data_IF_258745079015
#
_entry.id   IF_258745079015
#
_cell.length_a   1.000
_cell.length_b   1.000
_cell.length_c   1.000
_cell.angle_alpha   90.00
_cell.angle_beta   90.00
_cell.angle_gamma   90.00
#
_symmetry.space_group_name_H-M   'P 1'
#
loop_
_entity.id
_entity.type
_entity.pdbx_description
1 polymer ?
#
# COMPACT_ATOMS: atom_id res chain seq x y z
N UNK A 1 5.13 67.27 22.95
CA UNK A 1 5.50 66.06 24.39
C UNK A 1 4.31 65.06 23.54
N UNK A 2 4.71 63.98 23.29
CA UNK A 2 3.87 62.56 23.29
C UNK A 2 4.26 61.63 22.46
N UNK A 3 5.32 61.02 23.41
CA UNK A 3 6.03 59.74 23.05
C UNK A 3 5.05 58.62 23.83
N UNK A 4 4.32 57.70 22.06
CA UNK A 4 3.79 55.90 22.61
C UNK A 4 4.99 55.29 22.31
N UNK A 5 5.61 54.81 23.65
CA UNK A 5 6.78 53.66 23.70
C UNK A 5 6.03 52.56 23.67
N UNK A 6 6.56 51.48 22.81
CA UNK A 6 5.81 50.27 22.29
C UNK A 6 6.66 48.97 22.90
N UNK A 7 5.60 48.45 23.80
CA UNK A 7 6.18 47.49 24.98
C UNK A 7 5.23 46.18 24.43
N UNK A 8 5.76 45.34 23.50
CA UNK A 8 5.46 43.65 23.63
C UNK A 8 6.64 42.96 24.02
N UNK A 9 6.51 42.21 24.83
CA UNK A 9 7.30 41.46 25.28
C UNK A 9 7.36 39.94 24.59
N UNK A 10 8.53 39.56 24.03
CA UNK A 10 8.74 38.56 22.96
C UNK A 10 8.61 37.36 23.94
N UNK A 11 8.49 36.38 24.26
CA UNK A 11 8.60 35.27 24.59
C UNK A 11 8.82 34.31 24.03
N UNK A 12 9.65 33.86 24.19
CA UNK A 12 10.63 32.80 23.57
C UNK A 12 10.24 31.31 23.65
N UNK A 13 9.67 30.62 23.10
CA UNK A 13 9.31 29.09 23.45
C UNK A 13 10.46 28.56 22.26
N UNK A 14 11.14 27.97 23.27
CA UNK A 14 12.33 26.98 22.64
C UNK A 14 11.66 25.59 22.45
N UNK A 15 10.92 24.85 20.96
CA UNK A 15 10.32 23.85 20.81
C UNK A 15 11.88 22.85 20.42
N UNK A 16 12.35 22.26 21.33
CA UNK A 16 12.86 20.95 20.69
C UNK A 16 12.23 19.77 19.40
N UNK A 17 13.07 19.65 18.63
CA UNK A 17 12.24 18.18 17.71
C UNK A 17 12.44 16.85 18.57
N UNK A 18 11.02 16.68 19.50
CA UNK A 18 11.32 15.05 19.81
C UNK A 18 11.10 14.25 18.72
N UNK A 19 11.83 13.60 18.11
CA UNK A 19 11.66 12.43 17.57
C UNK A 19 9.98 12.03 16.95
N UNK A 20 9.40 11.89 16.46
CA UNK A 20 7.85 10.46 16.36
C UNK A 20 8.63 9.12 16.45
N UNK A 21 8.15 8.74 17.73
CA UNK A 21 8.30 7.05 18.27
C UNK A 21 6.87 6.50 17.30
N UNK A 22 7.04 6.36 15.88
CA UNK A 22 6.28 5.27 14.82
C UNK A 22 6.12 3.91 15.63
N UNK A 23 7.01 3.49 16.02
CA UNK A 23 7.47 2.18 17.09
C UNK A 23 6.31 2.22 18.63
N UNK A 24 5.91 3.22 18.88
CA UNK A 24 5.09 3.04 20.07
C UNK A 24 3.56 2.80 19.90
N UNK A 25 3.14 3.41 19.04
CA UNK A 25 1.65 3.06 18.60
C UNK A 25 1.54 1.81 17.94
N UNK A 26 2.37 1.29 17.01
CA UNK A 26 2.23 -0.14 16.62
C UNK A 26 2.55 -1.48 17.88
N UNK A 27 3.40 -1.06 18.88
CA UNK A 27 3.48 -1.81 19.93
C UNK A 27 2.81 -1.44 20.95
N UNK A 28 1.99 -0.78 21.36
CA UNK A 28 0.40 -0.30 21.91
C UNK A 28 -0.96 -1.08 21.56
N UNK A 29 -1.07 -1.43 19.66
CA UNK A 29 -2.21 -1.75 19.20
C UNK A 29 -2.10 -3.80 19.40
N UNK A 30 -0.36 -3.90 18.79
CA UNK A 30 -0.23 -5.19 18.93
C UNK A 30 -0.49 -5.54 20.87
N UNK A 31 -0.28 -4.86 21.78
CA UNK A 31 -0.63 -5.42 22.91
C UNK A 31 -1.73 -5.52 23.36
N UNK A 32 -2.62 -4.52 22.64
CA UNK A 32 -4.95 -4.56 23.30
C UNK A 32 -4.87 -6.00 22.10
N UNK A 33 -4.80 -6.13 21.10
CA UNK A 33 -5.06 -7.21 20.07
C UNK A 33 -4.76 -8.75 20.83
N UNK A 34 -3.43 -8.93 21.37
CA UNK A 34 -3.16 -9.86 22.30
C UNK A 34 -3.82 -9.90 23.40
N UNK A 35 -3.51 -8.74 23.79
CA UNK A 35 -4.78 -8.95 25.40
C UNK A 35 -6.51 -9.64 24.90
N UNK A 36 -7.04 -9.02 24.07
CA UNK A 36 -8.19 -9.76 23.42
C UNK A 36 -8.35 -10.83 23.13
N UNK A 37 -7.33 -11.11 22.07
CA UNK A 37 -7.07 -12.77 21.81
C UNK A 37 -6.62 -13.70 23.34
N UNK A 38 -6.52 -13.51 24.37
CA UNK A 38 -6.00 -14.38 25.33
C UNK A 38 -6.94 -14.12 26.39
N UNK A 39 -8.60 -12.99 26.37
CA UNK A 39 -9.45 -12.89 26.77
C UNK A 39 -10.73 -13.91 25.74
N UNK A 40 -10.60 -13.97 25.06
CA UNK A 40 -11.33 -14.76 24.18
C UNK A 40 -11.19 -16.03 24.33
N UNK A 41 -9.99 -16.30 24.53
CA UNK A 41 -9.41 -17.21 24.86
C UNK A 41 -9.72 -18.15 26.28
N UNK A 42 -9.55 -17.29 27.35
CA UNK A 42 -9.92 -17.52 28.79
C UNK A 42 -11.55 -17.61 29.55
N UNK A 43 -12.52 -17.93 28.33
CA UNK A 43 -13.66 -18.42 29.10
C UNK A 43 -13.39 -20.22 29.60
N UNK A 44 -14.33 -20.19 30.62
CA UNK A 44 -14.10 -21.38 30.59
C UNK A 44 -15.34 -22.32 30.35
N UNK A 45 -14.83 -23.22 29.85
CA UNK A 45 -15.87 -24.24 29.35
C UNK A 45 -16.11 -25.04 30.75
N UNK A 46 -16.91 -24.71 31.69
CA UNK A 46 -17.61 -25.40 33.14
C UNK A 46 -18.18 -26.69 31.95
N UNK A 47 -17.55 -28.02 32.72
CA UNK A 47 -18.14 -28.89 32.69
C UNK A 47 -19.12 -29.93 32.11
N UNK A 48 -19.22 -30.70 31.27
CA UNK A 48 -19.29 -32.09 32.29
C UNK A 48 -18.62 -33.49 31.39
N UNK A 49 -18.42 -34.63 32.81
CA UNK A 49 -17.44 -35.89 32.41
C UNK A 49 -18.44 -36.45 31.38
N UNK A 50 -17.40 -37.17 30.39
CA UNK A 50 -17.58 -38.85 30.83
C UNK A 50 -16.24 -39.59 31.12
N UNK A 51 -15.72 -40.07 31.58
CA UNK A 51 -14.41 -40.74 31.65
C UNK A 51 -14.47 -41.76 30.78
N UNK A 52 -13.32 -42.13 30.20
CA UNK A 52 -13.02 -43.47 29.39
C UNK A 52 -11.65 -43.54 29.78
N UNK A 53 -10.97 -44.73 30.25
CA UNK A 53 -9.58 -44.57 30.53
C UNK A 53 -8.99 -45.80 28.99
N UNK A 54 -8.09 -45.23 28.57
CA UNK A 54 -7.21 -46.31 27.49
C UNK A 54 -5.64 -46.16 28.19
N UNK A 55 -5.36 -47.19 28.39
CA UNK A 55 -3.84 -46.90 28.49
C UNK A 55 -3.22 -47.82 27.31
N UNK A 56 -2.68 -47.31 26.50
CA UNK A 56 -1.43 -48.36 25.94
C UNK A 56 -0.16 -47.64 25.47
N UNK A 57 0.67 -48.25 25.45
CA UNK A 57 2.32 -48.01 25.61
C UNK A 57 3.09 -47.12 24.49
N UNK A 58 4.16 -46.06 24.88
CA UNK A 58 5.02 -46.10 24.55
C UNK A 58 5.75 -46.87 23.01
N UNK A 59 6.26 -46.11 22.09
CA UNK A 59 7.42 -46.13 20.95
C UNK A 59 7.52 -46.74 19.96
N UNK A 60 7.37 -45.76 18.83
CA UNK A 60 8.22 -46.57 18.10
C UNK A 60 8.96 -45.18 17.08
N UNK A 61 10.40 -44.69 17.31
CA UNK A 61 10.77 -44.28 16.07
C UNK A 61 10.71 -44.58 14.94
N UNK A 62 10.31 -43.45 14.01
CA UNK A 62 10.61 -43.63 12.33
C UNK A 62 11.57 -42.21 11.81
N UNK A 63 12.10 -42.59 10.73
CA UNK A 63 13.27 -41.48 10.20
C UNK A 63 12.77 -40.62 9.74
N UNK A 64 13.65 -39.45 9.72
CA UNK A 64 13.63 -38.04 9.11
C UNK A 64 13.92 -38.21 7.68
N UNK A 65 12.74 -38.44 7.30
CA UNK A 65 12.05 -38.27 6.13
C UNK A 65 12.56 -37.10 4.89
N UNK A 66 13.56 -36.64 4.77
CA UNK A 66 14.12 -35.40 3.77
C UNK A 66 13.69 -35.54 2.33
N UNK A 67 12.59 -34.98 2.10
CA UNK A 67 11.97 -34.72 1.16
C UNK A 67 12.37 -33.62 0.76
N UNK A 68 12.54 -33.07 -0.31
CA UNK A 68 13.56 -31.90 -0.79
C UNK A 68 12.54 -31.04 -1.29
N UNK A 69 12.26 -29.72 -0.55
CA UNK A 69 11.44 -28.84 -1.12
C UNK A 69 11.95 -28.81 -2.64
N UNK A 70 10.56 -28.87 -3.50
CA UNK A 70 10.80 -28.78 -4.63
C UNK A 70 10.41 -27.30 -4.82
N UNK A 71 11.21 -26.25 -4.66
CA UNK A 71 11.02 -24.89 -5.14
C UNK A 71 9.77 -25.18 -6.42
N UNK A 72 8.82 -24.80 -5.62
CA UNK A 72 7.30 -24.35 -6.84
C UNK A 72 7.73 -22.93 -7.42
N UNK A 73 8.98 -23.10 -8.61
CA UNK A 73 8.57 -22.08 -9.38
C UNK A 73 7.58 -22.40 -9.90
N UNK A 74 6.37 -22.73 -9.74
CA UNK A 74 5.09 -22.15 -10.33
C UNK A 74 4.98 -20.95 -10.63
N UNK A 75 5.43 -20.29 -11.93
CA UNK A 75 5.60 -18.95 -12.45
C UNK A 75 3.66 -18.49 -12.48
N UNK A 76 3.27 -18.29 -11.51
CA UNK A 76 2.03 -17.40 -11.40
C UNK A 76 1.21 -17.66 -12.71
N UNK A 77 0.52 -18.34 -12.57
CA UNK A 77 -0.19 -18.26 -13.79
C UNK A 77 -0.91 -17.54 -14.22
N UNK A 78 -1.17 -16.49 -15.75
CA UNK A 78 -1.03 -15.25 -15.84
C UNK A 78 -2.61 -15.05 -15.28
N UNK A 79 -2.56 -14.39 -14.17
CA UNK A 79 -3.99 -13.77 -13.72
C UNK A 79 -4.51 -13.04 -14.98
N UNK A 80 -5.93 -13.22 -15.43
CA UNK A 80 -6.38 -12.50 -16.21
C UNK A 80 -6.18 -11.17 -16.11
N UNK A 81 -5.72 -10.89 -16.99
CA UNK A 81 -5.25 -9.64 -16.99
C UNK A 81 -6.86 -8.69 -16.91
N UNK A 82 -6.64 -7.60 -15.81
CA UNK A 82 -7.93 -6.16 -15.89
C UNK A 82 -7.65 -5.73 -16.92
N UNK A 83 -8.73 -5.25 -17.68
CA UNK A 83 -8.87 -4.39 -18.48
C UNK A 83 -10.08 -3.00 -17.47
N UNK A 84 -9.62 -1.63 -17.62
CA UNK A 84 -10.66 -0.89 -16.92
C UNK A 84 -11.26 -0.40 -18.11
N UNK A 85 -12.44 0.03 -17.52
CA UNK A 85 -13.19 0.85 -18.40
C UNK A 85 -13.21 2.56 -17.85
N UNK A 86 -13.65 3.61 -18.35
CA UNK A 86 -13.28 4.87 -17.39
C UNK A 86 -13.95 4.93 -15.96
N UNK A 87 -15.56 4.19 -16.31
CA UNK A 87 -16.41 4.49 -15.32
C UNK A 87 -16.16 3.84 -13.99
N UNK A 88 -15.03 2.59 -13.99
CA UNK A 88 -14.52 1.84 -12.77
C UNK A 88 -13.03 2.82 -12.36
N UNK A 89 -12.62 3.13 -13.05
CA UNK A 89 -11.61 4.25 -13.15
C UNK A 89 -12.20 5.74 -12.06
N UNK A 90 -13.12 6.19 -12.66
CA UNK A 90 -13.46 6.84 -11.74
C UNK A 90 -14.50 6.69 -10.44
N UNK A 91 -14.94 5.42 -10.43
CA UNK A 91 -15.47 4.92 -9.05
C UNK A 91 -14.51 5.03 -8.53
N UNK A 92 -13.81 4.38 -8.08
CA UNK A 92 -12.14 4.65 -7.46
C UNK A 92 -11.44 6.16 -7.23
N UNK A 93 -11.05 6.76 -8.39
CA UNK A 93 -10.34 8.59 -8.08
C UNK A 93 -11.94 9.23 -7.50
N UNK A 94 -13.03 8.82 -7.71
CA UNK A 94 -14.47 9.67 -7.45
C UNK A 94 -14.44 9.87 -5.90
N UNK A 95 -13.53 8.82 -4.86
CA UNK A 95 -13.81 8.98 -3.79
C UNK A 95 -12.68 9.75 -3.06
N UNK A 96 -13.17 10.17 -1.85
CA UNK A 96 -12.02 11.40 -0.72
C UNK A 96 -12.00 10.56 0.18
N UNK A 97 -10.80 10.20 0.62
CA UNK A 97 -10.51 9.24 1.85
C UNK A 97 -10.42 7.51 1.89
N UNK A 98 -10.83 7.01 2.61
CA UNK A 98 -11.45 5.96 3.12
C UNK A 98 -12.60 5.42 2.45
N UNK A 99 -12.39 4.38 2.20
CA UNK A 99 -13.47 3.28 1.84
C UNK A 99 -13.39 1.97 2.61
N UNK A 100 -14.89 1.71 3.06
CA UNK A 100 -14.66 0.05 3.56
C UNK A 100 -16.28 -0.25 3.43
N UNK A 101 -16.84 -1.44 2.92
CA UNK A 101 -17.49 -2.23 2.94
C UNK A 101 -17.98 -4.27 3.10
N UNK A 102 -18.45 -4.35 3.67
CA UNK A 102 -18.99 -5.75 4.86
C UNK A 102 -19.68 -6.64 4.36
N UNK A 103 -20.07 -7.41 3.79
CA UNK A 103 -20.71 -8.67 3.35
C UNK A 103 -20.75 -9.82 4.72
N UNK A 104 -21.08 -9.62 5.79
CA UNK A 104 -20.68 -10.64 6.35
C UNK A 104 -21.66 -12.15 6.66
N UNK A 105 -22.31 -11.41 5.69
CA UNK A 105 -23.16 -13.37 5.27
C UNK A 105 -22.34 -14.22 4.11
N UNK A 106 -22.16 -13.10 3.24
CA UNK A 106 -21.09 -13.47 2.09
C UNK A 106 -19.86 -13.77 2.76
N UNK A 107 -19.56 -13.43 3.73
CA UNK A 107 -17.63 -13.04 3.84
C UNK A 107 -17.29 -12.21 3.18
N UNK A 108 -17.69 -11.13 2.31
CA UNK A 108 -17.20 -10.54 1.03
C UNK A 108 -16.85 -9.22 2.04
N UNK A 109 -15.78 -8.46 1.46
CA UNK A 109 -14.89 -7.37 2.06
C UNK A 109 -14.18 -6.54 0.92
N UNK A 110 -14.57 -5.42 1.07
CA UNK A 110 -13.74 -4.04 0.13
C UNK A 110 -13.42 -3.23 0.58
N UNK A 111 -12.18 -3.14 0.82
CA UNK A 111 -11.89 -1.31 1.63
C UNK A 111 -10.58 -0.83 0.78
N UNK A 112 -10.46 0.53 0.79
CA UNK A 112 -9.24 1.35 -0.44
C UNK A 112 -9.34 2.32 0.65
N UNK A 113 -8.35 3.23 -0.41
CA UNK A 113 -8.71 4.72 -0.03
C UNK A 113 -7.72 5.43 -1.47
N UNK A 114 -8.49 6.41 -1.21
CA UNK A 114 -8.25 7.51 -2.40
C UNK A 114 -7.28 8.51 -1.84
N UNK A 115 -6.69 9.11 -2.22
CA UNK A 115 -5.64 10.24 -1.89
C UNK A 115 -4.79 11.28 -3.16
N UNK A 116 -5.51 12.58 -2.78
CA UNK A 116 -4.62 13.16 -3.40
C UNK A 116 -3.45 13.41 -3.60
N UNK A 117 -2.69 13.59 -4.71
CA UNK A 117 -0.84 13.98 -4.70
C UNK A 117 -0.77 15.60 -5.15
N UNK A 118 -0.01 16.14 -4.13
CA UNK A 118 -0.03 18.03 -4.84
C UNK A 118 1.34 17.66 -4.03
N UNK A 119 2.53 17.68 -5.40
CA UNK A 119 3.97 17.80 -5.56
C UNK A 119 4.58 19.69 -6.07
N UNK A 120 5.33 20.29 -5.06
CA UNK A 120 5.87 20.99 -6.03
C UNK A 120 7.17 20.71 -6.43
N UNK A 121 7.51 21.07 -7.65
CA UNK A 121 8.76 21.01 -8.18
C UNK A 121 9.70 22.15 -8.13
N UNK A 122 10.89 22.47 -7.19
CA UNK A 122 11.58 23.16 -7.15
C UNK A 122 12.79 23.34 -8.32
N UNK A 123 12.45 24.90 -8.84
CA UNK A 123 13.10 25.51 -10.29
C UNK A 123 12.21 25.13 -11.76
N UNK A 124 11.13 24.47 -11.10
CA UNK A 124 10.14 23.92 -12.23
C UNK A 124 9.43 25.65 -13.05
N UNK A 125 9.49 25.60 -14.32
CA UNK A 125 8.36 26.10 -15.25
C UNK A 125 7.42 25.46 -16.00
N UNK A 126 6.39 25.20 -16.30
CA UNK A 126 5.31 24.61 -17.02
C UNK A 126 5.75 23.52 -17.93
N UNK A 127 6.51 24.46 -18.80
CA UNK A 127 6.97 23.71 -19.83
C UNK A 127 7.95 22.70 -19.64
N UNK A 128 8.40 22.69 -18.74
CA UNK A 128 9.34 22.00 -17.79
C UNK A 128 8.73 20.87 -17.34
N UNK A 129 7.72 20.70 -16.57
CA UNK A 129 6.60 20.00 -15.98
C UNK A 129 5.99 19.02 -16.98
N UNK A 130 5.60 19.83 -18.88
CA UNK A 130 4.84 19.38 -19.24
C UNK A 130 5.99 17.78 -20.09
N UNK A 131 6.79 18.84 -20.20
CA UNK A 131 8.18 17.41 -21.02
C UNK A 131 8.85 16.67 -19.84
N UNK A 132 9.06 16.93 -18.76
CA UNK A 132 8.96 15.70 -17.56
C UNK A 132 7.69 14.63 -17.87
N UNK A 133 6.48 15.42 -18.05
CA UNK A 133 5.24 14.60 -18.03
C UNK A 133 5.32 13.47 -19.36
N UNK A 134 5.40 14.16 -20.68
CA UNK A 134 5.84 13.26 -21.43
C UNK A 134 6.19 12.43 -21.68
N UNK A 135 7.62 12.21 -21.32
CA UNK A 135 8.21 10.89 -20.72
C UNK A 135 7.95 9.96 -19.89
N UNK A 136 6.65 9.31 -20.44
CA UNK A 136 6.32 7.99 -19.52
C UNK A 136 7.21 6.91 -18.59
N UNK A 137 8.54 6.62 -19.34
CA UNK A 137 9.11 5.61 -18.77
C UNK A 137 10.23 6.49 -17.64
N UNK A 138 10.06 7.40 -17.77
CA UNK A 138 11.30 8.55 -16.81
C UNK A 138 10.08 8.63 -15.66
N UNK A 139 9.39 8.80 -15.72
CA UNK A 139 8.34 9.11 -14.70
C UNK A 139 7.72 7.35 -14.22
N UNK A 140 7.54 6.79 -14.65
CA UNK A 140 7.38 5.41 -14.18
C UNK A 140 8.62 5.14 -13.32
N UNK A 141 9.66 5.00 -13.84
CA UNK A 141 11.26 5.06 -13.12
C UNK A 141 11.25 6.23 -11.86
N UNK A 142 10.63 7.22 -11.60
CA UNK A 142 11.11 8.27 -10.91
C UNK A 142 10.23 8.08 -9.83
N UNK A 143 8.87 7.55 -9.83
CA UNK A 143 7.56 8.27 -8.33
C UNK A 143 8.58 6.26 -7.90
N UNK A 144 9.11 5.31 -8.15
CA UNK A 144 9.05 4.33 -7.13
C UNK A 144 10.55 4.28 -6.97
N UNK A 145 10.75 3.55 -6.04
CA UNK A 145 12.64 3.40 -5.29
C UNK A 145 12.64 2.14 -6.34
N UNK A 146 13.42 2.29 -6.96
CA UNK A 146 14.37 1.88 -8.27
C UNK A 146 14.19 0.35 -7.54
N UNK A 147 14.42 -0.03 -6.40
CA UNK A 147 14.40 -1.80 -5.62
C UNK A 147 12.88 -2.59 -5.66
N UNK A 148 12.41 -1.25 -5.47
CA UNK A 148 10.17 -1.61 -5.79
C UNK A 148 9.83 -1.95 -7.04
N UNK A 149 10.68 -1.41 -8.12
CA UNK A 149 10.01 -1.23 -9.50
C UNK A 149 10.52 -2.41 -10.08
N UNK A 150 9.93 -3.30 -11.06
CA UNK A 150 10.78 -3.66 -12.49
C UNK A 150 9.78 -3.44 -13.30
N UNK A 151 10.43 -3.19 -14.75
CA UNK A 151 9.79 -3.44 -15.74
C UNK A 151 9.48 -4.79 -16.35
N UNK A 152 8.16 -5.50 -16.62
CA UNK A 152 8.27 -7.11 -17.13
C UNK A 152 7.77 -7.05 -18.39
N UNK A 153 7.19 -5.75 -19.04
CA UNK A 153 6.86 -5.47 -20.38
C UNK A 153 6.41 -4.30 -20.63
N UNK A 154 6.72 -4.08 -22.09
CA UNK A 154 6.58 -2.41 -22.14
C UNK A 154 5.27 -1.84 -21.67
N UNK A 155 5.71 -0.81 -20.79
CA UNK A 155 4.45 0.18 -20.16
C UNK A 155 4.17 -0.43 -19.25
N UNK A 156 4.41 -1.85 -18.74
CA UNK A 156 3.89 -2.41 -17.44
C UNK A 156 4.71 -3.14 -16.77
N UNK A 157 4.59 -2.49 -15.29
CA UNK A 157 5.82 -2.26 -14.25
C UNK A 157 5.13 -3.41 -13.24
N UNK A 158 6.32 -4.02 -12.79
CA UNK A 158 5.81 -4.95 -11.35
C UNK A 158 6.36 -4.29 -10.29
N UNK A 159 5.31 -3.68 -9.78
CA UNK A 159 5.34 -3.28 -8.20
C UNK A 159 5.77 -3.63 -6.71
N UNK A 160 6.65 -4.25 -5.87
CA UNK A 160 6.88 -4.74 -4.73
C UNK A 160 6.15 -3.62 -3.65
N UNK A 161 5.30 -4.26 -3.30
CA UNK A 161 4.45 -3.93 -2.16
C UNK A 161 5.19 -4.46 -0.90
N UNK A 162 4.69 -3.16 0.30
CA UNK A 162 5.17 -3.74 1.98
C UNK A 162 4.03 -5.03 2.15
N UNK A 163 5.40 -5.79 3.25
CA UNK A 163 4.76 -7.09 3.71
C UNK A 163 3.25 -6.68 4.80
N UNK A 164 2.23 -6.88 4.25
CA UNK A 164 1.17 -6.06 5.35
C UNK A 164 0.50 -7.60 6.09
N UNK A 165 0.48 -6.84 7.58
CA UNK A 165 0.10 -8.50 8.52
C UNK A 165 -1.24 -7.85 8.93
N UNK A 166 -2.24 -9.05 8.44
CA UNK A 166 -3.90 -8.50 8.74
C UNK A 166 -3.98 -9.94 10.04
N UNK A 167 -4.16 -9.40 11.34
CA UNK A 167 -4.64 -11.01 11.64
C UNK A 167 -3.78 -12.13 12.05
N UNK A 168 -3.97 -13.11 11.28
CA UNK A 168 -2.87 -14.08 11.28
C UNK A 168 -2.25 -14.32 9.41
N UNK A 169 -2.82 -13.41 8.96
CA UNK A 169 -2.26 -13.60 7.63
C UNK A 169 -1.45 -12.10 7.05
N UNK A 170 -0.32 -13.33 6.35
CA UNK A 170 0.71 -12.28 6.27
C UNK A 170 0.59 -12.72 4.33
N UNK A 171 0.84 -11.08 4.09
CA UNK A 171 0.71 -10.57 3.06
C UNK A 171 1.61 -9.95 2.22
N UNK A 172 2.81 -10.55 1.16
CA UNK A 172 3.61 -9.75 0.81
C UNK A 172 3.48 -9.64 -0.66
N UNK A 173 2.43 -8.64 -1.25
CA UNK A 173 1.94 -8.51 -2.74
C UNK A 173 2.68 -8.15 -3.79
N UNK A 174 2.63 -8.20 -4.70
CA UNK A 174 2.74 -7.54 -6.03
C UNK A 174 1.96 -7.18 -6.76
N UNK A 175 2.10 -6.25 -7.60
CA UNK A 175 1.04 -5.35 -8.48
C UNK A 175 2.09 -4.87 -10.33
N UNK A 176 1.21 -5.47 -10.63
CA UNK A 176 1.54 -5.31 -12.33
C UNK A 176 0.54 -4.19 -12.53
N UNK A 177 1.49 -2.86 -12.55
CA UNK A 177 0.94 -1.48 -13.29
C UNK A 177 1.22 -1.30 -14.67
N UNK A 178 0.43 -0.95 -15.19
CA UNK A 178 0.07 -0.18 -16.32
C UNK A 178 0.57 1.06 -16.43
N UNK A 179 1.74 1.76 -16.87
CA UNK A 179 1.60 3.28 -16.79
C UNK A 179 1.98 3.72 -18.26
N UNK A 180 1.52 5.13 -17.98
CA UNK A 180 1.45 5.52 -19.79
C UNK A 180 1.46 7.17 -19.42
N UNK A 181 1.64 8.39 -20.46
CA UNK A 181 1.54 9.47 -20.74
C UNK A 181 0.70 9.43 -21.94
N UNK A 182 -0.96 10.01 -21.53
CA UNK A 182 -1.83 10.55 -22.38
C UNK A 182 -1.70 11.59 -23.60
N UNK A 183 -2.52 12.01 -24.62
CA UNK A 183 -2.08 13.22 -25.41
C UNK A 183 -2.65 14.39 -24.50
N UNK A 184 -2.43 14.56 -23.74
CA UNK A 184 -3.71 15.56 -23.17
C UNK A 184 -2.38 15.61 -21.76
N UNK A 185 -1.01 15.56 -21.92
CA UNK A 185 -0.03 15.57 -20.69
C UNK A 185 -0.19 15.02 -19.82
N UNK A 186 -1.49 13.96 -19.29
CA UNK A 186 -1.62 13.29 -18.09
C UNK A 186 -0.77 12.22 -17.77
N UNK A 187 -0.37 12.04 -17.39
CA UNK A 187 -0.31 10.25 -16.92
C UNK A 187 -0.62 9.71 -16.07
N UNK A 188 -1.05 8.34 -16.43
CA UNK A 188 -2.39 7.76 -15.92
C UNK A 188 -1.48 6.25 -15.69
N UNK A 189 -1.93 5.77 -14.32
CA UNK A 189 -1.68 4.13 -13.93
C UNK A 189 -2.94 3.80 -13.16
N UNK A 190 -2.62 1.79 -14.05
CA UNK A 190 -3.71 1.55 -13.60
C UNK A 190 -3.33 -0.10 -12.99
N UNK A 191 -3.81 -1.49 -12.29
CA UNK A 191 -3.14 -2.35 -11.76
C UNK A 191 -3.57 -3.48 -13.11
N UNK A 192 -3.01 -4.07 -13.80
CA UNK A 192 -2.99 -5.26 -15.05
C UNK A 192 -3.11 -6.36 -14.45
N UNK A 193 -2.48 -6.87 -13.24
CA UNK A 193 -2.05 -8.16 -12.61
C UNK A 193 -1.65 -7.86 -11.42
N UNK A 194 -2.31 -9.03 -10.68
CA UNK A 194 -2.06 -8.82 -9.06
C UNK A 194 -1.93 -10.53 -8.79
N UNK A 195 -0.63 -10.68 -7.83
CA UNK A 195 -0.04 -11.85 -6.94
C UNK A 195 -0.04 -11.25 -5.52
N UNK A 196 -0.62 -12.01 -4.53
CA UNK A 196 -0.94 -11.75 -3.22
C UNK A 196 0.19 -12.41 -2.74
N UNK A 197 0.42 -13.29 -3.08
CA UNK A 197 1.85 -13.70 -2.21
C UNK A 197 1.53 -13.99 -0.61
N UNK A 198 0.82 -14.92 -0.76
CA UNK A 198 -0.26 -14.79 0.77
C UNK A 198 1.09 -15.90 1.55
N UNK A 199 1.61 -15.73 2.85
CA UNK A 199 1.97 -16.85 3.73
C UNK A 199 0.75 -16.66 4.73
N UNK A 200 -0.04 -17.77 4.63
CA UNK A 200 -0.66 -18.27 6.25
C UNK A 200 -0.29 -18.94 6.94
N UNK A 201 -0.49 -18.50 8.21
CA UNK A 201 0.04 -19.25 9.23
C UNK A 201 -0.01 -20.62 9.88
N UNK A 202 0.46 -21.46 9.84
CA UNK A 202 0.46 -23.14 10.25
C UNK A 202 -1.06 -22.94 11.32
N UNK A 203 -2.07 -23.84 10.66
CA UNK A 203 -3.14 -24.07 11.47
C UNK A 203 -4.51 -23.44 11.01
N UNK A 204 -4.35 -22.53 10.14
CA UNK A 204 -5.05 -22.45 9.72
C UNK A 204 -5.46 -23.13 8.21
N UNK A 205 -6.31 -23.81 7.69
CA UNK A 205 -6.37 -24.78 6.68
C UNK A 205 -7.32 -24.00 5.39
N UNK A 206 -6.79 -23.11 4.90
CA UNK A 206 -7.49 -22.03 3.76
C UNK A 206 -6.26 -21.94 2.77
N UNK A 207 -6.67 -21.89 1.80
CA UNK A 207 -5.78 -21.64 0.43
C UNK A 207 -6.02 -20.56 0.24
N UNK A 208 -4.81 -19.42 -0.35
CA UNK A 208 -4.42 -18.64 -0.79
C UNK A 208 -5.36 -17.85 -1.88
N UNK A 209 -5.76 -19.17 -2.62
CA UNK A 209 -6.78 -18.63 -3.98
C UNK A 209 -8.11 -18.80 -3.43
N UNK A 210 -8.74 -19.20 -2.16
CA UNK A 210 -9.55 -19.40 -1.37
C UNK A 210 -10.31 -17.96 -1.17
N UNK A 211 -9.11 -17.35 -0.25
CA UNK A 211 -9.30 -15.70 -0.01
C UNK A 211 -9.85 -14.85 -1.46
N UNK A 212 -9.55 -15.04 -2.46
CA UNK A 212 -10.19 -13.78 -3.61
C UNK A 212 -9.77 -13.23 -3.72
N UNK A 213 -8.16 -12.76 -2.53
CA UNK A 213 -8.14 -11.45 -3.02
C UNK A 213 -7.82 -10.79 -4.36
N UNK A 214 -8.35 -9.49 -4.67
CA UNK A 214 -7.75 -8.44 -5.66
C UNK A 214 -7.47 -7.40 -5.05
N UNK A 215 -6.54 -6.84 -5.85
CA UNK A 215 -6.01 -5.11 -5.40
C UNK A 215 -5.66 -4.37 -6.64
N UNK A 216 -6.95 -3.56 -6.76
CA UNK A 216 -6.87 -2.74 -8.27
C UNK A 216 -6.01 -1.16 -7.32
N UNK A 217 -5.91 -0.64 -8.30
CA UNK A 217 -4.94 0.38 -8.15
C UNK A 217 -5.22 1.06 -9.57
N UNK A 218 -5.49 2.72 -9.23
CA UNK A 218 -5.75 3.61 -10.71
C UNK A 218 -4.79 4.87 -10.23
N UNK A 219 -4.29 5.88 -10.79
CA UNK A 219 -3.88 6.89 -10.40
C UNK A 219 -3.79 7.60 -12.15
N UNK A 220 -3.76 8.68 -11.78
CA UNK A 220 -3.85 10.19 -12.38
C UNK A 220 -3.07 11.71 -12.69
N UNK A 221 -1.89 12.04 -13.15
CA UNK A 221 -1.22 13.09 -12.70
C UNK A 221 -1.43 13.75 -13.94
N UNK A 222 -1.47 15.14 -13.67
CA UNK A 222 -1.03 16.51 -14.43
C UNK A 222 -0.21 17.61 -13.66
N UNK A 223 -0.14 18.20 -14.92
CA UNK A 223 0.68 20.01 -14.44
C UNK A 223 -0.47 20.58 -13.63
N UNK A 224 0.34 20.56 -12.12
CA UNK A 224 -0.47 21.88 -11.20
C UNK A 224 -0.88 22.79 -12.02
N UNK A 225 -1.94 23.57 -11.41
CA UNK A 225 -2.63 24.98 -12.17
C UNK A 225 -1.63 26.29 -11.88
N UNK A 226 -0.70 26.14 -11.19
CA UNK A 226 0.52 26.93 -11.13
C UNK A 226 1.88 27.04 -11.47
N UNK A 227 1.59 25.40 -12.22
CA UNK A 227 2.82 24.74 -13.15
C UNK A 227 4.15 24.89 -12.55
N UNK A 228 4.00 24.91 -10.77
CA UNK A 228 5.14 24.30 -10.57
C UNK A 228 5.26 23.41 -10.40
N UNK A 229 4.28 22.40 -10.59
CA UNK A 229 4.30 21.12 -9.92
C UNK A 229 3.85 20.05 -10.54
N UNK A 230 3.09 19.07 -10.09
CA UNK A 230 2.36 18.23 -10.42
C UNK A 230 1.37 17.81 -9.48
N UNK A 231 0.11 17.99 -9.59
CA UNK A 231 -1.29 17.66 -9.37
C UNK A 231 -1.83 15.82 -9.93
N UNK A 232 -2.89 15.48 -9.08
CA UNK A 232 -3.21 14.14 -9.38
C UNK A 232 -3.98 13.49 -8.42
N UNK A 233 -4.10 12.79 -8.50
CA UNK A 233 -5.09 10.94 -7.59
C UNK A 233 -4.44 9.87 -7.77
N UNK A 234 -4.35 9.27 -6.54
CA UNK A 234 -4.13 7.95 -6.56
C UNK A 234 -4.84 6.99 -6.09
N UNK A 235 -5.49 6.01 -6.02
CA UNK A 235 -6.73 5.48 -5.54
C UNK A 235 -6.07 3.60 -5.21
N UNK A 236 -6.78 3.16 -4.64
CA UNK A 236 -7.04 1.50 -4.49
C UNK A 236 -7.64 1.31 -4.00
N UNK A 237 -8.37 -0.25 -4.06
CA UNK A 237 -9.13 -1.00 -3.67
C UNK A 237 -8.48 -2.10 -3.43
N UNK A 238 -9.02 -2.81 -2.47
CA UNK A 238 -8.58 -4.06 -1.95
C UNK A 238 -9.98 -5.02 -1.73
N UNK A 239 -10.28 -6.09 -2.89
CA UNK A 239 -11.38 -7.41 -1.77
C UNK A 239 -11.01 -8.28 -1.64
N UNK A 240 -11.88 -8.80 -1.55
CA UNK A 240 -11.52 -10.51 -1.16
C UNK A 240 -12.87 -10.91 0.00
N UNK A 241 -12.56 -11.89 0.19
CA UNK A 241 -13.09 -13.05 1.61
C UNK A 241 -12.65 -13.53 2.51
N UNK A 242 -13.58 -13.15 3.89
CA UNK A 242 -13.04 -13.16 5.02
C UNK A 242 -13.17 -14.50 5.58
N UNK A 243 -11.65 -15.25 5.84
CA UNK A 243 -12.00 -16.67 6.18
C UNK A 243 -13.08 -17.27 7.47
N UNK A 244 -13.57 -17.99 7.83
CA UNK A 244 -15.05 -17.99 8.80
C UNK A 244 -15.03 -17.42 9.76
N UNK A 245 -13.26 -17.67 10.62
CA UNK A 245 -13.25 -17.29 11.74
C UNK A 245 -13.10 -15.42 11.94
N UNK A 246 -12.89 -14.93 10.80
CA UNK A 246 -13.08 -13.49 10.87
C UNK A 246 -14.20 -12.72 10.44
N UNK A 247 -14.74 -13.79 10.47
CA UNK A 247 -16.62 -13.15 9.99
C UNK A 247 -16.88 -13.15 11.03
N UNK A 248 -16.78 -13.57 12.27
CA UNK A 248 -17.44 -13.31 13.63
C UNK A 248 -16.80 -11.77 14.61
N UNK A 249 -15.66 -11.43 13.90
CA UNK A 249 -15.27 -10.08 14.56
C UNK A 249 -16.26 -9.15 14.46
N UNK A 250 -15.98 -8.48 15.61
CA UNK A 250 -16.64 -6.79 15.12
C UNK A 250 -16.37 -6.22 14.15
N UNK A 251 -17.31 -5.45 13.47
CA UNK A 251 -16.92 -4.91 12.18
C UNK A 251 -16.22 -3.56 12.53
N UNK A 252 -16.03 -2.94 13.91
CA UNK A 252 -15.69 -1.97 14.23
C UNK A 252 -14.14 -2.57 14.38
N UNK A 253 -14.04 -3.31 14.68
CA UNK A 253 -12.47 -3.95 14.88
C UNK A 253 -11.78 -4.31 13.67
N UNK A 254 -12.46 -4.70 12.64
CA UNK A 254 -12.34 -4.89 10.97
C UNK A 254 -12.02 -3.95 10.44
N UNK A 255 -12.73 -2.83 10.17
CA UNK A 255 -12.97 -1.50 10.03
C UNK A 255 -11.40 -0.50 10.45
N UNK A 256 -11.04 -0.54 11.60
CA UNK A 256 -10.07 -0.08 12.55
C UNK A 256 -9.00 -0.62 12.11
N UNK A 257 -8.76 -2.30 11.80
CA UNK A 257 -7.52 -2.64 11.32
C UNK A 257 -7.79 -2.46 9.74
N UNK A 258 -8.27 -2.11 9.30
CA UNK A 258 -8.32 -2.08 7.28
C UNK A 258 -8.23 -0.37 6.96
N UNK A 259 -8.49 0.55 8.06
CA UNK A 259 -8.52 1.93 8.31
C UNK A 259 -6.60 2.07 8.46
N UNK A 260 -6.02 1.58 8.93
CA UNK A 260 -4.66 1.28 9.75
C UNK A 260 -3.69 1.06 8.34
N UNK A 261 -4.61 0.07 7.67
CA UNK A 261 -3.93 -1.02 6.49
C UNK A 261 -3.71 0.54 5.40
N UNK A 262 -5.01 1.13 5.19
CA UNK A 262 -5.52 1.98 4.22
C UNK A 262 -4.14 3.18 4.27
N UNK A 263 -4.14 4.00 5.56
CA UNK A 263 -3.30 4.74 6.02
C UNK A 263 -1.96 4.51 5.19
N UNK A 264 -1.58 3.45 5.69
CA UNK A 264 -0.01 3.22 5.49
C UNK A 264 0.05 3.23 4.30
N UNK A 265 -0.73 2.22 2.98
CA UNK A 265 -0.50 2.14 1.78
C UNK A 265 -0.57 3.73 1.05
N UNK A 266 -1.89 4.24 1.79
CA UNK A 266 -1.78 5.87 1.06
C UNK A 266 -0.44 6.71 1.52
N UNK A 267 -0.45 6.54 2.97
CA UNK A 267 1.01 7.84 2.73
C UNK A 267 2.02 6.85 2.44
N UNK A 268 2.66 5.74 2.41
CA UNK A 268 3.71 5.24 1.51
C UNK A 268 3.83 5.69 0.16
N UNK A 269 2.40 5.43 -0.47
CA UNK A 269 2.31 5.60 -2.31
C UNK A 269 3.03 7.20 -2.58
N UNK A 270 2.20 8.07 -1.46
CA UNK A 270 2.50 9.65 -1.62
C UNK A 270 3.97 9.80 -1.15
N UNK A 271 4.31 9.73 -0.33
CA UNK A 271 5.77 10.11 0.22
C UNK A 271 6.81 9.24 -0.92
N UNK A 272 6.45 8.40 -1.70
CA UNK A 272 7.14 7.93 -2.53
C UNK A 272 7.28 8.47 -3.37
N UNK A 273 6.54 8.99 -4.19
CA UNK A 273 5.59 9.84 -5.49
C UNK A 273 6.51 11.10 -5.35
N UNK A 274 6.32 11.67 -3.88
CA UNK A 274 6.90 12.88 -3.76
C UNK A 274 8.58 13.36 -3.27
N UNK A 275 8.80 12.46 -2.73
CA UNK A 275 10.34 11.84 -2.78
C UNK A 275 11.07 12.05 -4.10
N UNK A 276 10.19 10.68 -4.93
CA UNK A 276 10.55 9.96 -6.45
C UNK A 276 10.77 11.18 -7.23
N UNK A 277 9.70 12.25 -7.06
CA UNK A 277 9.53 12.71 -8.32
C UNK A 277 10.20 14.50 -8.28
N UNK A 278 10.60 14.80 -7.14
CA UNK A 278 11.16 15.66 -6.40
C UNK A 278 12.84 15.54 -7.16
N UNK A 279 13.43 14.34 -6.64
CA UNK A 279 14.77 14.28 -6.86
C UNK A 279 14.58 13.86 -8.53
N UNK A 280 13.68 13.23 -8.89
CA UNK A 280 14.12 13.07 -11.07
C UNK A 280 13.99 14.15 -11.52
N UNK A 281 13.00 15.43 -10.97
CA UNK A 281 12.66 16.06 -11.72
C UNK A 281 13.77 17.16 -11.71
N UNK A 282 14.37 17.31 -10.84
CA UNK A 282 15.90 18.09 -10.31
C UNK A 282 16.63 17.63 -11.53
N UNK A 283 17.24 16.03 -11.55
CA UNK A 283 18.09 15.83 -12.70
C UNK A 283 17.41 15.38 -13.77
N UNK A 284 16.36 15.65 -14.04
CA UNK A 284 16.23 15.84 -15.42
C UNK A 284 15.94 17.66 -15.75
N UNK A 285 16.26 18.65 -14.84
CA UNK A 285 16.64 19.95 -15.37
C UNK A 285 17.66 19.76 -15.75
N UNK A 286 18.88 19.19 -14.66
CA UNK A 286 20.23 19.43 -15.03
C UNK A 286 20.59 18.53 -16.56
N UNK A 287 20.09 17.40 -16.53
CA UNK A 287 20.42 17.00 -18.24
C UNK A 287 19.96 17.99 -19.11
N UNK A 288 18.91 18.45 -19.14
CA UNK A 288 18.44 19.26 -19.79
C UNK A 288 19.41 20.80 -20.21
N UNK A 289 20.01 21.10 -19.36
CA UNK A 289 21.30 22.01 -19.38
C UNK A 289 21.97 21.98 -20.00
N UNK A 290 22.62 20.01 -19.58
CA UNK A 290 23.75 19.94 -19.95
C UNK A 290 23.53 19.27 -21.47
N UNK A 291 22.98 19.04 -22.22
CA UNK A 291 22.00 19.19 -23.18
C UNK A 291 22.34 20.35 -24.44
N UNK A 292 21.57 21.24 -23.82
CA UNK A 292 21.72 22.94 -24.02
C UNK A 292 23.10 23.25 -24.47
N UNK A 293 24.31 23.13 -23.68
CA UNK A 293 25.50 23.69 -23.16
C UNK A 293 25.97 23.00 -24.48
N UNK A 294 26.09 21.68 -24.95
CA UNK A 294 26.31 21.05 -25.89
C UNK A 294 26.14 21.12 -27.07
N UNK A 295 24.99 21.86 -27.56
CA UNK A 295 24.53 22.18 -29.05
C UNK A 295 24.96 23.26 -29.50
N UNK A 296 25.62 24.16 -28.20
CA UNK A 296 25.82 25.35 -28.48
C UNK A 296 27.74 25.38 -28.74
N UNK A 297 28.10 24.26 -28.58
CA UNK A 297 29.73 23.90 -29.12
C UNK A 297 29.37 23.41 -30.54
#
# INVERSE_FOLDING_TARGET
MGNTENQNEHIIFSIRPTKPTTQAQASLLMANLQTFLRLALALPLACHHSALAFTFRSSLSHPASTRPFLNSARCATPSKRKSWTAREREEILGRDGEYFKLDRMRGKIEFGSSSRILTSLDGSDEDSVRRWLADDEQIAMSIWDPKLIREVEPKVYRLKLMTLMFVTIQLSPHVDVRMWTDEGDSFKLESVAFDPNIQLLPGIGVSADSLGISIDVVGELYPSKDGRGVDGKIGFVTSGELPPPMRLLPEQALQSSLSTINRTISNFAVKSFQNGAQMKFRQFLQSERLIAQRSEE
#
